data_IF_169533067442
#
_entry.id   IF_169533067442
#
_cell.length_a   1.000
_cell.length_b   1.000
_cell.length_c   1.000
_cell.angle_alpha   90.00
_cell.angle_beta   90.00
_cell.angle_gamma   90.00
#
_symmetry.space_group_name_H-M   'P 1'
#
loop_
_entity.id
_entity.type
_entity.pdbx_description
1 polymer ?
#
# COMPACT_ATOMS: atom_id res chain seq x y z
N UNK A 1 8.41 12.65 25.39
CA UNK A 1 7.46 12.05 24.35
C UNK A 1 7.22 13.08 23.63
N UNK A 2 7.96 14.30 23.55
CA UNK A 2 7.49 15.20 22.22
C UNK A 2 9.00 14.98 21.13
N UNK A 3 9.83 14.58 21.45
CA UNK A 3 10.92 14.32 20.94
C UNK A 3 11.34 13.13 19.65
N UNK A 4 10.50 12.38 20.00
CA UNK A 4 10.38 11.09 18.48
C UNK A 4 9.59 11.54 17.61
N UNK A 5 8.53 12.52 17.32
CA UNK A 5 7.20 12.90 16.22
C UNK A 5 7.98 13.78 15.48
N UNK A 6 8.88 14.75 15.96
CA UNK A 6 9.92 15.90 15.29
C UNK A 6 11.14 14.45 14.87
N UNK A 7 11.31 13.76 14.73
CA UNK A 7 12.95 12.78 14.32
C UNK A 7 12.23 12.57 12.98
N UNK A 8 10.81 11.67 13.42
CA UNK A 8 9.98 10.95 12.03
C UNK A 8 9.58 11.35 11.10
N UNK A 9 9.39 12.90 11.34
CA UNK A 9 8.92 13.58 10.09
C UNK A 9 10.26 14.44 9.71
N UNK A 10 11.42 15.17 9.67
CA UNK A 10 12.64 15.01 9.77
C UNK A 10 13.37 14.09 8.51
N UNK A 11 13.04 12.58 8.84
CA UNK A 11 13.19 11.68 8.35
C UNK A 11 12.38 11.35 6.89
N UNK A 12 10.90 11.25 7.17
CA UNK A 12 10.03 11.63 5.65
C UNK A 12 10.49 12.74 4.76
N UNK A 13 11.25 13.78 5.26
CA UNK A 13 11.61 14.75 4.54
C UNK A 13 12.78 14.75 3.73
N UNK A 14 13.82 13.90 4.45
CA UNK A 14 14.68 13.76 4.00
C UNK A 14 15.30 12.63 2.76
N UNK A 15 13.76 11.73 2.96
CA UNK A 15 13.65 10.96 2.06
C UNK A 15 12.71 10.92 0.84
N UNK A 16 12.34 12.02 0.88
CA UNK A 16 11.55 12.77 -0.13
C UNK A 16 12.35 13.72 -0.56
N UNK A 17 13.28 14.08 -0.05
CA UNK A 17 14.12 14.70 -0.68
C UNK A 17 15.05 14.03 -1.57
N UNK A 18 15.94 13.00 -1.14
CA UNK A 18 16.33 12.16 -1.97
C UNK A 18 15.88 11.17 -3.04
N UNK A 19 14.31 11.11 -2.93
CA UNK A 19 13.63 10.56 -4.11
C UNK A 19 13.92 11.52 -4.72
N UNK A 20 13.46 13.24 -4.75
CA UNK A 20 13.44 13.76 -5.80
C UNK A 20 14.73 14.34 -6.60
N UNK A 21 16.10 14.33 -5.84
CA UNK A 21 17.44 14.18 -6.43
C UNK A 21 17.75 12.82 -7.20
N UNK A 22 17.16 11.68 -7.11
CA UNK A 22 16.92 10.43 -7.70
C UNK A 22 15.74 10.49 -8.89
N UNK A 23 15.26 11.09 -8.87
CA UNK A 23 14.12 11.64 -10.20
C UNK A 23 15.08 12.09 -11.04
N UNK A 24 15.91 13.01 -10.46
CA UNK A 24 16.78 13.97 -11.46
C UNK A 24 17.95 13.46 -11.90
N UNK A 25 18.08 12.18 -11.82
CA UNK A 25 19.15 10.92 -12.20
C UNK A 25 20.55 11.88 -11.57
N UNK A 26 20.67 12.43 -10.34
CA UNK A 26 21.93 12.04 -9.51
C UNK A 26 21.77 10.92 -8.84
N UNK A 27 23.11 10.27 -8.91
CA UNK A 27 23.34 9.10 -7.62
C UNK A 27 24.25 9.27 -6.33
N UNK A 28 23.14 10.16 -6.20
CA UNK A 28 23.10 9.94 -4.35
C UNK A 28 23.36 8.86 -3.40
N UNK A 29 24.20 8.62 -2.93
CA UNK A 29 24.33 7.91 -1.54
C UNK A 29 23.24 8.25 -0.75
N UNK A 30 22.01 6.67 -0.36
CA UNK A 30 21.61 7.21 0.71
C UNK A 30 21.73 8.08 2.17
N UNK A 31 21.55 9.80 2.70
CA UNK A 31 21.69 10.10 3.47
C UNK A 31 22.43 9.43 4.85
N UNK A 32 23.67 10.03 5.39
CA UNK A 32 23.86 9.15 6.37
C UNK A 32 22.90 9.23 7.63
N UNK A 33 22.23 9.80 7.64
CA UNK A 33 21.28 9.87 8.68
C UNK A 33 19.94 8.46 8.73
N UNK A 34 20.30 8.14 7.59
CA UNK A 34 19.21 6.89 7.29
C UNK A 34 20.02 5.45 7.56
N UNK A 35 21.44 5.51 7.36
CA UNK A 35 22.00 4.57 7.47
C UNK A 35 22.24 4.26 9.20
N UNK A 36 22.26 5.30 10.08
CA UNK A 36 22.38 5.38 11.42
C UNK A 36 21.10 4.93 12.36
N UNK A 37 20.32 5.20 11.51
CA UNK A 37 18.56 4.36 11.71
C UNK A 37 18.25 3.05 11.22
N UNK A 38 19.03 2.58 10.05
CA UNK A 38 18.78 0.76 10.01
C UNK A 38 18.97 0.00 10.74
N UNK A 39 20.47 0.57 11.76
CA UNK A 39 20.18 -0.43 12.96
C UNK A 39 19.22 -0.54 14.07
N UNK A 40 18.85 0.88 14.63
CA UNK A 40 17.87 0.98 15.59
C UNK A 40 16.73 0.13 14.85
N UNK A 41 16.22 0.16 13.91
CA UNK A 41 14.75 -0.68 13.66
C UNK A 41 15.01 -2.20 13.64
N UNK A 42 16.69 -2.70 13.48
CA UNK A 42 16.93 -4.33 13.36
C UNK A 42 17.50 -4.16 14.47
N UNK A 43 17.50 -3.81 15.46
CA UNK A 43 18.11 -4.04 16.67
C UNK A 43 16.48 -4.00 17.87
N UNK A 44 15.66 -3.36 17.55
CA UNK A 44 14.38 -3.83 18.24
C UNK A 44 14.05 -5.15 18.00
N UNK A 45 14.10 -5.35 16.58
CA UNK A 45 14.05 -6.95 16.13
C UNK A 45 14.74 -8.09 16.59
N UNK A 46 15.77 -7.70 17.32
CA UNK A 46 16.75 -8.85 17.28
C UNK A 46 16.97 -9.15 18.67
N UNK A 47 16.21 -8.33 19.98
CA UNK A 47 16.30 -8.68 21.14
C UNK A 47 15.15 -9.02 21.64
N UNK A 48 14.04 -9.69 20.56
CA UNK A 48 12.32 -10.31 21.12
C UNK A 48 12.28 -11.82 20.34
N UNK A 49 12.63 -12.88 20.94
CA UNK A 49 11.57 -13.99 21.02
C UNK A 49 10.63 -13.75 21.12
N UNK A 50 9.79 -12.82 20.36
CA UNK A 50 8.39 -12.41 19.96
C UNK A 50 7.76 -12.37 20.82
N UNK A 51 6.82 -11.87 21.40
CA UNK A 51 5.91 -12.76 22.76
C UNK A 51 4.57 -13.18 21.68
N UNK A 52 4.45 -13.96 22.22
CA UNK A 52 2.87 -15.22 21.61
C UNK A 52 2.14 -14.29 20.77
N UNK A 53 1.53 -13.09 20.92
CA UNK A 53 1.03 -12.60 20.22
C UNK A 53 1.20 -11.75 18.72
N UNK A 54 2.96 -11.57 18.94
CA UNK A 54 3.52 -11.33 17.46
C UNK A 54 3.38 -12.38 16.90
N UNK A 55 4.06 -13.20 17.56
CA UNK A 55 4.35 -14.94 16.38
C UNK A 55 2.95 -15.56 16.05
N UNK A 56 1.96 -15.33 17.19
CA UNK A 56 0.39 -15.09 16.13
C UNK A 56 0.26 -14.37 14.93
N UNK A 57 0.23 -13.18 15.02
CA UNK A 57 0.20 -12.30 13.71
C UNK A 57 1.12 -11.79 12.90
N UNK A 58 2.30 -12.67 12.76
CA UNK A 58 3.11 -12.84 11.86
C UNK A 58 3.02 -13.58 11.11
N UNK A 59 2.85 -15.27 11.65
CA UNK A 59 2.29 -16.55 11.39
C UNK A 59 0.98 -16.02 10.55
N UNK A 60 -0.10 -15.55 10.85
CA UNK A 60 -1.28 -15.13 10.33
C UNK A 60 -1.05 -14.54 9.02
N UNK A 61 -0.52 -13.63 9.08
CA UNK A 61 -0.25 -12.34 8.31
C UNK A 61 0.60 -13.51 6.85
N UNK A 62 1.46 -14.40 6.67
CA UNK A 62 2.30 -15.24 5.94
C UNK A 62 0.82 -16.31 5.45
N UNK A 63 0.42 -16.75 6.51
CA UNK A 63 -0.53 -18.09 5.85
C UNK A 63 -1.80 -17.19 4.95
N UNK A 64 -2.10 -16.12 5.55
CA UNK A 64 -3.24 -15.57 4.86
C UNK A 64 -2.70 -15.15 3.46
N UNK A 65 -1.42 -14.26 3.24
CA UNK A 65 -0.59 -14.14 2.18
C UNK A 65 -0.46 -15.28 0.96
N UNK A 66 -0.59 -16.93 1.75
CA UNK A 66 0.10 -17.96 0.89
C UNK A 66 -1.63 -18.89 0.14
N UNK A 67 -2.17 -18.23 1.42
CA UNK A 67 -3.54 -19.38 0.90
C UNK A 67 -4.99 -18.53 1.18
N UNK A 68 -5.20 -17.52 1.68
CA UNK A 68 -6.51 -16.82 1.54
C UNK A 68 -7.05 -17.28 2.98
N UNK A 69 -7.84 -15.72 3.24
CA UNK A 69 -8.11 -16.10 4.46
C UNK A 69 -9.19 -17.15 5.02
N UNK A 70 -9.99 -17.53 3.51
CA UNK A 70 -10.91 -18.55 3.83
C UNK A 70 -10.30 -20.19 3.74
N UNK A 71 -9.56 -20.36 3.16
CA UNK A 71 -8.77 -21.59 3.46
C UNK A 71 -7.88 -21.95 4.61
N UNK A 72 -7.39 -20.82 5.74
CA UNK A 72 -6.54 -20.52 6.80
C UNK A 72 -7.36 -21.07 7.57
N UNK A 73 -7.18 -22.09 8.68
CA UNK A 73 -8.02 -22.06 10.05
C UNK A 73 -6.97 -21.82 11.07
N UNK A 74 -7.67 -21.53 11.96
CA UNK A 74 -7.24 -21.20 13.15
C UNK A 74 -6.15 -22.07 13.59
N UNK A 75 -6.21 -23.40 13.58
CA UNK A 75 -5.62 -24.53 13.49
C UNK A 75 -3.97 -24.49 13.07
N UNK A 76 -4.82 -24.12 11.55
CA UNK A 76 -3.33 -24.40 10.57
C UNK A 76 -2.24 -22.95 11.24
N UNK A 77 -2.58 -21.47 11.86
CA UNK A 77 -2.19 -20.84 12.42
C UNK A 77 -0.92 -21.15 14.03
N UNK A 78 -2.25 -21.71 14.39
CA UNK A 78 -1.55 -22.14 15.97
C UNK A 78 -0.66 -23.04 15.58
N UNK A 79 -1.07 -24.00 15.00
CA UNK A 79 0.12 -25.15 14.72
C UNK A 79 1.63 -24.46 14.39
N UNK A 80 1.56 -23.69 13.03
CA UNK A 80 2.61 -23.41 12.82
C UNK A 80 3.89 -22.02 13.62
N UNK A 81 2.33 -21.27 14.25
CA UNK A 81 3.23 -20.54 15.21
C UNK A 81 3.44 -21.27 16.59
N UNK A 82 3.49 -22.36 16.97
CA UNK A 82 3.76 -23.25 17.92
C UNK A 82 3.26 -22.12 19.44
N UNK A 83 1.78 -22.86 18.95
CA UNK A 83 1.22 -21.92 20.40
C UNK A 83 -0.45 -23.10 20.24
N UNK A 84 -0.67 -22.60 21.48
CA UNK A 84 -2.06 -23.10 21.75
C UNK A 84 -3.59 -22.15 21.61
N UNK A 85 -4.34 -23.00 20.73
CA UNK A 85 -5.68 -21.88 20.45
C UNK A 85 -6.03 -21.34 21.23
N UNK A 86 -6.21 -21.58 22.79
CA UNK A 86 -6.52 -20.62 23.61
C UNK A 86 -5.77 -19.16 23.25
N UNK A 87 -4.54 -19.33 23.03
CA UNK A 87 -3.56 -17.79 23.03
C UNK A 87 -4.67 -16.96 21.96
N UNK A 88 -4.79 -17.55 20.64
CA UNK A 88 -5.40 -16.91 19.51
C UNK A 88 -6.82 -16.00 20.23
N UNK A 89 -7.99 -17.11 21.02
CA UNK A 89 -9.21 -16.69 21.43
C UNK A 89 -8.53 -15.42 22.54
N UNK A 90 -7.44 -15.91 23.65
CA UNK A 90 -7.59 -14.53 24.42
C UNK A 90 -6.66 -13.38 23.65
N UNK A 91 -5.88 -13.27 22.52
CA UNK A 91 -5.49 -12.26 22.05
C UNK A 91 -5.98 -11.63 21.21
N UNK A 92 -7.00 -12.50 20.34
CA UNK A 92 -7.36 -12.08 19.05
C UNK A 92 -9.22 -12.32 19.47
N UNK A 93 -9.61 -12.96 20.15
CA UNK A 93 -11.30 -13.22 20.20
C UNK A 93 -11.51 -14.19 19.23
N UNK A 94 -11.12 -14.45 17.49
CA UNK A 94 -11.82 -14.87 16.64
C UNK A 94 -10.57 -15.11 15.29
N UNK A 95 -10.67 -15.83 14.26
CA UNK A 95 -9.90 -15.77 13.13
C UNK A 95 -10.48 -14.20 12.27
N UNK A 96 -11.60 -13.79 12.60
CA UNK A 96 -11.88 -12.31 11.97
C UNK A 96 -11.34 -11.41 12.76
N UNK A 97 -11.47 -10.98 13.71
CA UNK A 97 -10.40 -10.20 14.67
C UNK A 97 -8.97 -10.30 14.79
N UNK A 98 -8.22 -11.73 14.48
CA UNK A 98 -6.92 -11.81 14.24
C UNK A 98 -6.89 -10.85 12.63
N UNK A 99 -7.36 -11.09 11.91
CA UNK A 99 -7.44 -10.96 10.87
C UNK A 99 -7.51 -9.00 10.65
N UNK A 100 -8.28 -8.21 11.65
CA UNK A 100 -8.47 -7.29 11.87
C UNK A 100 -7.41 -6.47 12.59
N UNK A 101 -6.44 -7.34 13.53
CA UNK A 101 -5.10 -6.84 14.31
C UNK A 101 -4.12 -7.08 12.90
N UNK A 102 -4.10 -7.86 11.92
CA UNK A 102 -3.16 -8.00 11.17
C UNK A 102 -3.33 -6.83 10.17
N UNK A 103 -4.68 -6.26 9.63
CA UNK A 103 -4.40 -5.06 8.75
C UNK A 103 -4.04 -3.74 9.70
N UNK A 104 -4.44 -3.73 10.98
CA UNK A 104 -4.23 -2.81 11.98
C UNK A 104 -2.77 -2.08 11.55
N UNK A 105 -1.66 -3.54 12.11
CA UNK A 105 -0.69 -3.81 12.39
C UNK A 105 0.23 -3.06 10.98
N UNK A 106 -0.07 -3.41 10.20
CA UNK A 106 0.34 -3.08 8.97
C UNK A 106 0.04 -2.17 7.75
N UNK A 107 -1.29 -1.48 8.28
CA UNK A 107 -1.37 -0.72 7.25
C UNK A 107 -2.13 0.44 7.96
N UNK A 108 -1.79 0.23 9.46
CA UNK A 108 -1.55 1.74 9.91
C UNK A 108 -0.33 3.24 9.73
N UNK A 109 1.00 2.18 9.77
CA UNK A 109 2.16 3.25 9.36
C UNK A 109 1.74 3.18 7.72
N UNK A 110 1.36 2.69 6.92
CA UNK A 110 1.19 3.33 5.20
C UNK A 110 0.33 4.15 5.21
N UNK A 111 -1.14 3.61 5.57
CA UNK A 111 -2.29 4.71 6.00
C UNK A 111 -1.25 6.89 6.19
N UNK A 112 -0.69 5.96 7.70
CA UNK A 112 -0.14 7.56 8.13
C UNK A 112 0.77 8.40 7.04
N UNK A 113 1.68 7.18 6.44
CA UNK A 113 2.36 7.87 5.64
C UNK A 113 2.26 8.76 4.18
N UNK A 114 0.83 8.08 3.93
CA UNK A 114 -0.14 8.51 2.51
C UNK A 114 -0.71 9.99 3.00
N UNK A 115 -1.72 9.51 4.38
CA UNK A 115 -2.07 11.05 4.74
C UNK A 115 -0.92 12.55 4.89
N UNK A 116 -0.07 12.06 5.21
CA UNK A 116 1.14 13.13 5.62
C UNK A 116 1.62 13.35 3.99
N UNK A 117 2.11 12.66 3.15
CA UNK A 117 2.07 12.59 1.60
C UNK A 117 1.06 13.89 0.77
N UNK A 118 0.09 13.51 0.80
CA UNK A 118 -1.33 13.97 0.45
C UNK A 118 -1.59 15.41 0.98
N UNK A 119 -1.02 15.47 2.30
CA UNK A 119 -1.07 16.62 3.19
C UNK A 119 0.04 18.04 2.94
N UNK A 120 1.36 17.27 2.72
CA UNK A 120 2.12 17.61 2.29
C UNK A 120 1.63 18.63 0.63
N UNK A 121 1.28 17.68 -0.32
CA UNK A 121 0.78 17.81 -1.60
C UNK A 121 0.22 19.26 -1.76
N UNK A 122 -1.05 19.78 -0.91
CA UNK A 122 -1.71 20.42 -0.92
C UNK A 122 -0.71 21.55 -0.01
N UNK A 123 -0.16 21.32 0.81
CA UNK A 123 0.85 22.53 1.21
C UNK A 123 1.98 23.35 0.22
N UNK A 124 2.30 22.59 -0.50
CA UNK A 124 3.24 23.18 -1.57
C UNK A 124 2.92 23.75 -2.32
N UNK A 125 1.27 23.23 -2.94
CA UNK A 125 0.38 23.93 -3.75
C UNK A 125 -0.52 25.19 -3.43
N UNK A 126 -0.67 25.53 -2.53
CA UNK A 126 -1.18 26.80 -1.73
C UNK A 126 -2.47 26.86 -2.40
N UNK A 127 -3.05 27.30 -2.97
CA UNK A 127 -4.52 27.91 -3.61
C UNK A 127 -4.51 27.49 -4.75
N UNK A 128 -3.85 26.68 -5.75
CA UNK A 128 -3.43 26.08 -7.02
C UNK A 128 -3.86 24.81 -6.76
N UNK A 129 -4.59 23.93 -7.69
CA UNK A 129 -5.17 22.47 -7.36
C UNK A 129 -3.62 21.83 -7.76
N UNK A 130 -3.44 20.47 -6.93
CA UNK A 130 -2.56 19.79 -6.72
C UNK A 130 -1.93 18.74 -7.61
N UNK A 131 -1.01 18.75 -7.79
CA UNK A 131 -0.38 18.22 -9.63
C UNK A 131 -1.16 16.31 -9.27
N UNK A 132 -1.60 15.74 -10.25
CA UNK A 132 -2.07 14.68 -10.21
C UNK A 132 -0.76 12.99 -10.49
N UNK A 133 0.29 13.98 -10.77
CA UNK A 133 1.60 13.39 -10.31
C UNK A 133 1.55 12.53 -8.70
N UNK A 134 2.11 14.06 -8.00
CA UNK A 134 2.07 13.59 -6.40
C UNK A 134 1.22 13.31 -5.46
N UNK A 135 0.29 13.81 -6.39
CA UNK A 135 -1.10 12.74 -5.08
C UNK A 135 -0.88 11.26 -5.58
N UNK A 136 -0.72 10.39 -6.59
CA UNK A 136 -0.37 9.15 -7.53
C UNK A 136 1.04 8.68 -6.65
N UNK A 137 1.38 9.44 -6.75
CA UNK A 137 2.98 8.92 -5.40
C UNK A 137 2.48 9.16 -4.30
N UNK A 138 1.85 9.69 -3.55
CA UNK A 138 1.62 9.82 -2.25
C UNK A 138 0.53 8.37 -1.89
N UNK A 139 -0.06 8.03 -2.50
CA UNK A 139 -1.18 7.29 -2.90
C UNK A 139 -0.06 5.51 -2.49
N UNK A 140 0.63 5.72 -3.63
CA UNK A 140 1.31 4.38 -4.62
C UNK A 140 2.54 4.20 -3.71
N UNK A 141 3.37 5.47 -3.26
CA UNK A 141 4.97 4.81 -3.25
C UNK A 141 4.69 4.05 -1.33
N UNK A 142 3.85 4.59 -0.23
CA UNK A 142 3.67 4.59 1.07
C UNK A 142 3.67 2.96 0.78
N UNK A 143 2.86 2.24 -0.28
CA UNK A 143 2.38 0.99 -0.47
C UNK A 143 3.48 -0.36 -1.05
N UNK A 144 4.01 0.34 -1.58
CA UNK A 144 4.88 -0.35 -2.12
C UNK A 144 6.09 -0.22 -1.44
N UNK A 145 6.69 0.82 -0.82
CA UNK A 145 7.80 1.22 0.07
C UNK A 145 7.26 0.44 1.32
N UNK A 146 6.52 -0.15 1.82
CA UNK A 146 6.21 -0.25 3.43
C UNK A 146 7.27 -0.31 4.05
N UNK A 147 7.35 -0.53 5.57
CA UNK A 147 8.52 -0.20 5.94
C UNK A 147 8.77 -1.43 7.36
N UNK A 148 7.72 -2.43 6.21
CA UNK A 148 8.19 -3.77 6.61
C UNK A 148 9.22 -4.27 6.51
N UNK A 149 10.31 -4.77 7.37
CA UNK A 149 11.64 -5.21 7.05
C UNK A 149 11.98 -6.24 6.79
N UNK A 150 11.99 -7.02 5.74
CA UNK A 150 12.14 -8.66 5.17
C UNK A 150 11.01 -8.73 4.67
N UNK A 151 10.48 -10.27 4.71
CA UNK A 151 9.57 -11.20 4.05
C UNK A 151 8.36 -10.53 4.43
N UNK A 152 7.88 -10.23 5.72
CA UNK A 152 6.50 -9.25 6.18
C UNK A 152 5.40 -8.23 5.29
N UNK A 153 6.51 -7.35 4.93
CA UNK A 153 5.79 -6.39 3.79
C UNK A 153 5.55 -7.13 2.73
N UNK A 154 6.37 -7.84 2.11
CA UNK A 154 5.71 -9.11 1.46
C UNK A 154 4.33 -9.78 1.13
N UNK A 155 4.48 -10.43 2.81
CA UNK A 155 3.16 -11.29 3.03
C UNK A 155 2.09 -9.94 2.59
N UNK A 156 1.98 -8.64 3.72
CA UNK A 156 1.04 -7.93 3.52
C UNK A 156 0.47 -7.34 2.32
N UNK A 157 1.70 -7.33 1.56
CA UNK A 157 1.41 -6.37 -0.07
C UNK A 157 0.47 -7.85 -0.67
N UNK A 158 1.46 -9.03 -0.42
CA UNK A 158 0.08 -10.27 -1.29
C UNK A 158 -1.34 -10.47 -0.92
N UNK A 159 -1.24 -10.33 0.62
CA UNK A 159 -2.09 -10.27 1.29
C UNK A 159 -3.41 -9.72 0.57
N UNK A 160 -3.03 -8.19 1.12
CA UNK A 160 -4.06 -7.03 0.32
C UNK A 160 -4.41 -7.32 -1.22
N UNK A 161 -3.37 -7.24 -1.96
CA UNK A 161 -3.76 -7.90 -3.46
C UNK A 161 -5.08 -9.11 -3.38
N UNK A 162 -4.88 -10.17 -2.79
CA UNK A 162 -5.61 -11.57 -2.67
C UNK A 162 -6.99 -10.97 -2.32
N UNK A 163 -6.91 -10.04 -1.24
CA UNK A 163 -8.22 -9.85 -0.43
C UNK A 163 -9.07 -8.75 -1.42
N UNK A 164 -8.53 -7.73 -2.30
CA UNK A 164 -9.08 -6.58 -2.98
C UNK A 164 -10.12 -7.32 -3.44
N UNK A 165 -10.04 -8.54 -3.57
CA UNK A 165 -11.16 -9.33 -4.80
C UNK A 165 -12.00 -10.07 -3.80
N UNK A 166 -12.36 -10.28 -2.84
CA UNK A 166 -12.89 -11.38 -1.95
C UNK A 166 -14.31 -10.98 -1.65
N UNK A 167 -14.92 -11.93 -1.64
CA UNK A 167 -16.46 -12.06 -2.00
C UNK A 167 -16.85 -12.25 -0.26
N UNK A 168 -16.06 -12.43 0.74
CA UNK A 168 -16.37 -12.76 2.29
C UNK A 168 -16.40 -11.32 2.45
N UNK A 169 -17.48 -11.42 3.25
CA UNK A 169 -18.08 -9.82 4.01
C UNK A 169 -17.53 -9.39 5.13
N UNK A 170 -16.82 -10.20 5.69
CA UNK A 170 -15.86 -9.34 6.87
C UNK A 170 -14.79 -8.86 6.48
N UNK A 171 -14.42 -10.11 5.43
CA UNK A 171 -12.84 -9.64 4.84
C UNK A 171 -12.52 -8.06 4.10
N UNK A 172 -14.34 -7.64 3.15
CA UNK A 172 -14.16 -6.54 3.23
C UNK A 172 -15.39 -5.55 3.73
N UNK A 173 -15.63 -5.98 4.74
CA UNK A 173 -15.51 -4.99 5.81
C UNK A 173 -14.49 -4.76 6.91
N UNK A 174 -13.69 -5.54 7.12
CA UNK A 174 -12.47 -4.87 7.89
C UNK A 174 -11.21 -4.35 6.65
N UNK A 175 -11.45 -4.38 5.00
CA UNK A 175 -10.59 -3.99 4.28
C UNK A 175 -11.41 -2.70 3.99
N UNK A 176 -12.18 -2.38 3.59
CA UNK A 176 -12.74 -0.97 4.06
C UNK A 176 -12.52 -0.12 4.93
N UNK A 177 -12.49 -0.69 5.95
CA UNK A 177 -12.80 0.49 7.09
C UNK A 177 -11.18 0.69 7.71
N UNK A 178 -10.23 0.04 6.94
CA UNK A 178 -9.22 0.05 7.12
C UNK A 178 -8.59 1.51 6.30
N UNK A 179 -8.76 1.19 4.99
CA UNK A 179 -8.80 2.53 3.78
C UNK A 179 -9.61 3.48 3.88
N UNK A 180 -10.50 3.52 4.40
CA UNK A 180 -11.84 4.74 3.89
C UNK A 180 -11.58 6.21 4.13
N UNK A 181 -10.45 6.34 4.92
CA UNK A 181 -10.28 7.52 5.41
C UNK A 181 -9.25 8.03 4.02
N UNK A 182 -8.31 7.31 4.11
CA UNK A 182 -7.25 7.74 2.91
C UNK A 182 -7.71 7.83 1.90
N UNK A 183 -8.99 6.78 1.12
CA UNK A 183 -9.51 6.87 0.00
C UNK A 183 -10.23 7.91 -0.51
N UNK A 184 -11.12 8.42 0.13
CA UNK A 184 -11.75 9.43 0.79
C UNK A 184 -11.20 10.88 0.44
N UNK A 185 -9.52 11.18 1.06
CA UNK A 185 -8.95 12.29 1.02
C UNK A 185 -8.25 12.22 -0.71
N UNK A 186 -7.90 11.40 -1.08
CA UNK A 186 -7.42 10.69 -2.28
C UNK A 186 -8.20 10.86 -3.40
N UNK A 187 -9.77 10.47 -3.37
CA UNK A 187 -10.37 10.93 -4.16
C UNK A 187 -10.95 12.26 -4.20
N UNK A 188 -10.43 13.49 -2.77
CA UNK A 188 -11.25 14.45 -3.22
C UNK A 188 -10.48 15.13 -3.58
N UNK A 189 -8.75 14.72 -3.48
CA UNK A 189 -7.59 15.73 -4.25
C UNK A 189 -7.76 15.13 -5.46
N UNK A 190 -7.78 14.09 -6.23
CA UNK A 190 -7.59 14.14 -7.48
C UNK A 190 -8.90 14.81 -8.37
N UNK A 191 -10.19 14.91 -7.84
CA UNK A 191 -11.27 15.22 -8.04
C UNK A 191 -10.93 17.10 -8.55
N UNK A 192 -9.82 17.65 -7.49
CA UNK A 192 -9.74 18.72 -7.05
C UNK A 192 -8.86 19.42 -8.73
N UNK A 193 -7.70 18.27 -8.75
CA UNK A 193 -6.50 18.14 -9.89
C UNK A 193 -6.97 17.72 -10.84
N UNK A 194 -8.72 17.24 -11.00
CA UNK A 194 -9.14 17.19 -12.44
C UNK A 194 -10.46 17.61 -12.45
N UNK A 195 -10.89 19.35 -12.74
CA UNK A 195 -12.08 19.59 -11.98
C UNK A 195 -12.79 19.53 -13.48
N UNK A 196 -12.52 19.64 -14.45
CA UNK A 196 -12.75 19.01 -15.90
C UNK A 196 -13.09 17.83 -16.38
N UNK A 197 -13.01 16.94 -15.52
CA UNK A 197 -13.18 15.35 -15.55
C UNK A 197 -14.92 14.93 -14.49
N UNK A 198 -16.15 14.73 -15.96
CA UNK A 198 -16.99 14.12 -14.96
C UNK A 198 -16.76 12.81 -13.98
N UNK A 199 -17.37 13.12 -13.34
CA UNK A 199 -17.42 12.15 -11.96
C UNK A 199 -17.48 10.72 -12.04
N UNK A 200 -18.39 10.49 -12.95
CA UNK A 200 -18.49 9.26 -12.96
C UNK A 200 -17.08 8.38 -14.22
N UNK A 201 -16.46 9.58 -14.97
CA UNK A 201 -15.63 9.11 -15.81
C UNK A 201 -14.14 8.94 -14.93
N UNK A 202 -14.15 10.26 -13.70
CA UNK A 202 -13.43 10.39 -12.55
C UNK A 202 -13.06 8.74 -11.96
N UNK A 203 -14.33 8.22 -11.50
CA UNK A 203 -14.37 7.17 -10.72
C UNK A 203 -13.69 5.66 -11.81
N UNK A 204 -13.65 5.62 -12.90
CA UNK A 204 -13.50 4.58 -13.53
C UNK A 204 -11.59 4.44 -13.87
N UNK A 205 -11.12 6.21 -14.17
CA UNK A 205 -10.01 6.77 -13.94
C UNK A 205 -9.37 5.90 -12.62
N UNK A 206 -9.94 6.28 -11.44
CA UNK A 206 -9.84 5.88 -9.83
C UNK A 206 -9.20 4.05 -10.31
N UNK A 207 -10.60 3.65 -10.72
CA UNK A 207 -10.68 1.82 -11.26
C UNK A 207 -8.91 1.48 -11.06
N UNK A 208 -8.78 2.07 -12.30
CA UNK A 208 -7.53 1.78 -12.63
C UNK A 208 -6.01 1.97 -11.72
N UNK A 209 -6.37 2.93 -11.10
CA UNK A 209 -5.07 3.03 -10.11
C UNK A 209 -5.37 1.86 -9.27
N UNK A 210 -6.66 1.82 -8.83
CA UNK A 210 -6.73 0.55 -7.57
C UNK A 210 -6.67 -0.32 -8.43
N UNK A 211 -6.76 -0.66 -9.52
CA UNK A 211 -6.81 -2.33 -10.22
C UNK A 211 -5.09 -2.60 -10.42
N UNK A 212 -4.49 -1.63 -10.82
CA UNK A 212 -3.23 -1.73 -11.02
C UNK A 212 -2.20 -1.66 -9.79
N UNK A 213 -2.54 -1.04 -9.07
CA UNK A 213 -1.49 -1.20 -7.63
C UNK A 213 -2.24 -2.70 -6.81
N UNK A 214 -3.31 -2.85 -6.92
CA UNK A 214 -3.55 -4.14 -6.54
C UNK A 214 -3.11 -5.56 -7.17
N UNK A 215 -2.60 -5.64 -8.14
CA UNK A 215 -2.69 -6.52 -9.01
C UNK A 215 -0.98 -6.72 -9.29
N UNK A 216 -0.06 -5.45 -9.32
CA UNK A 216 0.97 -5.46 -8.99
C UNK A 216 1.34 -6.41 -7.33
N UNK A 217 0.76 -5.66 -6.19
CA UNK A 217 0.85 -6.25 -4.95
C UNK A 217 0.52 -7.94 -4.72
N UNK A 218 -0.35 -8.00 -5.60
CA UNK A 218 -0.97 -9.52 -5.55
C UNK A 218 -0.15 -10.50 -6.04
N UNK A 219 0.97 -10.19 -6.49
CA UNK A 219 2.14 -10.87 -7.25
C UNK A 219 1.72 -12.20 -7.50
N UNK A 220 1.01 -12.63 -8.66
CA UNK A 220 0.40 -13.72 -9.02
C UNK A 220 0.95 -14.62 -9.95
N UNK A 221 2.29 -13.74 -10.54
CA UNK A 221 3.02 -14.66 -11.38
C UNK A 221 2.41 -14.78 -12.54
N UNK A 222 1.64 -14.03 -13.09
CA UNK A 222 0.84 -14.30 -14.65
C UNK A 222 2.25 -13.36 -15.49
N UNK A 223 2.21 -12.10 -15.00
CA UNK A 223 3.17 -11.34 -15.86
C UNK A 223 4.27 -11.67 -15.92
N UNK A 224 5.06 -12.75 -14.86
CA UNK A 224 6.66 -13.21 -14.44
C UNK A 224 6.37 -14.66 -15.88
N UNK A 225 5.17 -15.19 -15.91
CA UNK A 225 5.03 -16.27 -16.80
C UNK A 225 5.32 -16.01 -18.57
N UNK A 226 4.53 -14.26 -18.42
CA UNK A 226 4.80 -14.24 -20.06
C UNK A 226 5.84 -13.55 -20.45
N UNK A 227 6.52 -12.78 -19.20
CA UNK A 227 7.69 -11.84 -19.61
C UNK A 227 9.22 -12.62 -19.76
N UNK A 228 8.74 -14.21 -18.83
CA UNK A 228 9.84 -14.50 -18.56
C UNK A 228 11.52 -13.74 -17.61
N UNK A 229 12.35 -13.79 -18.46
CA UNK A 229 13.49 -13.23 -16.86
C UNK A 229 13.62 -11.80 -17.43
N UNK A 230 12.75 -11.46 -18.15
CA UNK A 230 12.43 -9.69 -18.90
C UNK A 230 12.37 -9.35 -17.73
N UNK A 231 11.41 -9.88 -16.93
CA UNK A 231 10.30 -8.83 -15.94
C UNK A 231 10.92 -9.84 -14.14
N UNK A 232 10.93 -8.81 -13.34
CA UNK A 232 11.07 -8.89 -11.92
C UNK A 232 9.90 -7.86 -11.22
N UNK A 233 9.10 -9.06 -10.65
CA UNK A 233 8.08 -8.37 -9.91
C UNK A 233 8.46 -7.99 -8.67
N UNK A 234 9.48 -8.40 -8.05
CA UNK A 234 9.75 -8.25 -6.88
C UNK A 234 10.83 -6.62 -6.40
N UNK A 235 10.97 -5.72 -8.02
CA UNK A 235 11.30 -4.66 -7.83
C UNK A 235 10.47 -3.45 -7.96
N UNK A 236 9.90 -3.19 -6.32
CA UNK A 236 8.80 -2.28 -6.43
C UNK A 236 8.93 -0.88 -6.95
N UNK A 237 10.27 -0.25 -6.91
CA UNK A 237 10.36 1.16 -7.60
C UNK A 237 10.73 0.70 -8.88
N UNK A 238 10.97 -0.32 -9.64
CA UNK A 238 10.69 -0.51 -11.06
C UNK A 238 9.24 -0.02 -11.15
N UNK A 239 7.81 -0.97 -10.33
CA UNK A 239 6.85 -0.74 -10.34
C UNK A 239 6.22 0.95 -10.72
N UNK A 240 6.74 1.60 -9.32
CA UNK A 240 6.20 3.55 -9.33
C UNK A 240 7.07 3.91 -10.48
N UNK A 241 8.06 3.58 -11.54
CA UNK A 241 9.11 4.25 -12.35
C UNK A 241 8.10 4.34 -13.50
N UNK A 242 7.35 3.36 -13.96
CA UNK A 242 6.37 3.05 -14.85
C UNK A 242 4.88 3.44 -14.53
N UNK A 243 4.57 3.21 -13.42
CA UNK A 243 2.95 3.06 -13.29
C UNK A 243 2.13 4.31 -12.91
N UNK A 244 3.79 5.41 -12.05
CA UNK A 244 2.92 6.57 -12.00
C UNK A 244 3.04 7.53 -13.40
N UNK A 245 3.99 7.48 -13.98
CA UNK A 245 3.76 8.24 -15.67
C UNK A 245 2.51 7.83 -16.67
N UNK A 246 2.59 6.55 -16.39
CA UNK A 246 1.16 5.83 -17.13
C UNK A 246 -0.02 6.17 -16.76
N UNK A 247 -0.57 6.35 -15.01
CA UNK A 247 -1.78 6.83 -14.65
C UNK A 247 -1.50 8.17 -14.36
N UNK A 248 -0.72 9.04 -14.72
CA UNK A 248 -0.48 10.64 -14.36
C UNK A 248 -1.35 10.64 -16.20
N UNK A 249 -0.33 10.22 -17.23
CA UNK A 249 -1.10 10.23 -18.38
C UNK A 249 -2.49 9.82 -18.88
N UNK A 250 -3.17 9.13 -17.87
CA UNK A 250 -4.29 8.30 -18.05
C UNK A 250 -5.48 9.39 -17.06
N UNK A 251 -4.74 10.32 -16.59
CA UNK A 251 -5.56 11.51 -15.69
C UNK A 251 -5.38 12.73 -16.29
N UNK A 252 -4.32 13.33 -16.95
CA UNK A 252 -4.32 14.19 -18.02
C UNK A 252 -4.94 14.41 -19.42
N UNK A 253 -5.30 13.31 -20.14
CA UNK A 253 -6.06 13.19 -21.11
C UNK A 253 -7.41 13.44 -20.88
N UNK A 254 -8.12 14.35 -22.60
CA UNK A 254 -9.58 15.25 -22.06
C UNK A 254 -10.35 14.29 -21.81
N UNK A 255 -11.47 14.32 -21.24
CA UNK A 255 -12.78 13.84 -20.85
C UNK A 255 -12.94 13.29 -22.19
N UNK A 256 -13.54 11.84 -21.75
CA UNK A 256 -14.31 11.25 -23.21
C UNK A 256 -15.24 12.06 -23.47
N UNK A 257 -15.33 12.11 -24.85
CA UNK A 257 -16.78 12.79 -25.40
C UNK A 257 -17.55 11.49 -25.58
N UNK A 258 -18.52 11.88 -25.08
CA UNK A 258 -20.24 11.19 -24.79
C UNK A 258 -19.92 10.39 -26.85
N UNK A 259 -19.33 9.09 -26.57
CA UNK A 259 -19.09 8.40 -28.13
C UNK A 259 -21.19 8.79 -28.66
N UNK A 260 -21.11 9.46 -29.69
CA UNK A 260 -22.26 9.64 -30.37
C UNK A 260 -22.23 8.13 -30.51
N UNK A 261 -24.03 7.89 -29.81
CA UNK A 261 -24.28 6.22 -30.42
C UNK A 261 -23.48 5.85 -31.62
N UNK A 262 -23.11 4.17 -31.21
CA UNK A 262 -22.66 3.59 -32.32
C UNK A 262 -23.88 2.84 -32.74
N UNK A 263 -24.40 4.08 -34.13
CA UNK A 263 -25.37 3.40 -34.83
C UNK A 263 -25.05 2.01 -35.38
N UNK A 264 -26.04 1.07 -35.12
CA UNK A 264 -25.97 0.02 -35.62
C UNK A 264 -25.67 -0.21 -37.23
N UNK A 265 -25.03 -1.27 -37.24
CA UNK A 265 -24.53 -1.48 -38.83
C UNK A 265 -25.31 -2.93 -38.24
N UNK A 266 -26.04 -2.92 -38.89
CA UNK A 266 -27.39 -4.16 -39.83
C UNK A 266 -26.25 -5.20 -40.20
#
# INVERSE_FOLDING_TARGET
MHQDENTLIDCFKQLFNYLESFAEGEKSSLPQTFRSMVPLMTQADAAASGSTRERILHTAARLFSEGGFDNISLRDITTDADVNIAAVNYHFGSKVGLLNVVFEHYATPVNAARMELLDECDRRRGDNPPAVEDILWALLSPAFHAPASGDEGRYFRRMLGRMSSSANPDVRRILFSTFDTVAARFVDMMARACPDLPKEELFWRLTCVYGSMMYAQADNGRIRTLAGDSFDSTKMDDALKYMIPFLTAGFTLPPSTKSGSRSGAK
#
